data_IF_629208547149
#
_entry.id   IF_629208547149
#
_cell.length_a   1.000
_cell.length_b   1.000
_cell.length_c   1.000
_cell.angle_alpha   90.00
_cell.angle_beta   90.00
_cell.angle_gamma   90.00
#
_symmetry.space_group_name_H-M   'P 1'
#
loop_
_entity.id
_entity.type
_entity.pdbx_description
1 polymer ?
#
# COMPACT_ATOMS: atom_id res chain seq x y z
N UNK A 1 -12.18 -54.88 -24.07
CA UNK A 1 -11.07 -54.83 -23.38
C UNK A 1 -10.94 -53.06 -23.81
N UNK A 2 -11.13 -52.85 -21.98
CA UNK A 2 -10.71 -51.48 -21.78
C UNK A 2 -8.96 -50.97 -21.37
N UNK A 3 -8.87 -50.10 -22.67
CA UNK A 3 -7.80 -50.01 -22.95
C UNK A 3 -6.30 -49.88 -21.79
N UNK A 4 -5.42 -50.54 -21.32
CA UNK A 4 -4.65 -50.67 -20.58
C UNK A 4 -3.62 -49.14 -20.61
N UNK A 5 -3.27 -48.48 -21.51
CA UNK A 5 -2.74 -47.17 -21.79
C UNK A 5 -3.97 -46.00 -21.45
N UNK A 6 -5.03 -46.13 -21.30
CA UNK A 6 -6.03 -45.22 -20.85
C UNK A 6 -5.36 -44.76 -19.00
N UNK A 7 -5.43 -45.87 -18.76
CA UNK A 7 -5.18 -46.11 -16.87
C UNK A 7 -3.61 -45.22 -16.82
N UNK A 8 -2.71 -45.49 -17.54
CA UNK A 8 -1.39 -45.11 -17.25
C UNK A 8 -1.49 -43.34 -17.53
N UNK A 9 -2.08 -43.03 -18.53
CA UNK A 9 -2.14 -41.43 -18.37
C UNK A 9 -2.82 -41.04 -17.50
N UNK A 10 -3.83 -41.37 -16.73
CA UNK A 10 -4.83 -41.13 -15.90
C UNK A 10 -3.63 -41.05 -14.37
N UNK A 11 -2.87 -41.79 -14.12
CA UNK A 11 -1.83 -41.82 -12.90
C UNK A 11 -1.12 -40.83 -13.89
N UNK A 12 -0.37 -41.28 -14.73
CA UNK A 12 0.59 -39.86 -14.71
C UNK A 12 0.29 -38.37 -14.73
N UNK A 13 -1.14 -37.75 -15.63
CA UNK A 13 -1.78 -36.61 -14.80
C UNK A 13 -1.84 -36.45 -13.67
N UNK A 14 -2.45 -37.63 -12.51
CA UNK A 14 -2.63 -37.50 -11.13
C UNK A 14 -1.48 -37.08 -10.60
N UNK A 15 0.23 -38.01 -10.68
CA UNK A 15 1.06 -37.71 -10.42
C UNK A 15 1.72 -36.18 -10.30
N UNK A 16 1.46 -35.70 -12.13
CA UNK A 16 1.99 -34.72 -12.92
C UNK A 16 1.44 -33.00 -12.34
N UNK A 17 -0.21 -33.50 -11.94
CA UNK A 17 -0.82 -32.14 -11.59
C UNK A 17 -1.13 -31.67 -10.21
N UNK A 18 -0.15 -32.25 -9.26
CA UNK A 18 0.43 -31.75 -7.75
C UNK A 18 1.60 -31.14 -8.13
N UNK A 19 2.64 -31.77 -8.97
CA UNK A 19 3.48 -30.91 -9.28
C UNK A 19 3.70 -29.63 -10.29
N UNK A 20 2.27 -29.40 -10.89
CA UNK A 20 1.83 -28.10 -11.29
C UNK A 20 0.87 -27.26 -10.19
N UNK A 21 0.64 -28.19 -9.55
CA UNK A 21 0.10 -27.45 -8.26
C UNK A 21 0.49 -25.92 -7.44
N UNK A 22 0.51 -24.90 -8.01
CA UNK A 22 0.76 -23.64 -7.53
C UNK A 22 1.02 -23.66 -6.78
N UNK A 23 2.83 -23.64 -6.08
CA UNK A 23 3.16 -22.78 -4.87
C UNK A 23 2.41 -21.57 -4.28
N UNK A 24 1.90 -21.40 -3.43
CA UNK A 24 0.75 -20.00 -2.75
C UNK A 24 2.15 -19.42 -1.68
N UNK A 25 2.36 -18.91 -2.01
CA UNK A 25 3.81 -17.55 -1.00
C UNK A 25 2.67 -16.14 -0.59
N UNK A 26 2.51 -16.76 1.07
CA UNK A 26 1.79 -15.34 2.06
C UNK A 26 3.04 -14.93 2.80
N UNK A 27 2.83 -12.90 2.36
CA UNK A 27 4.11 -12.43 2.83
C UNK A 27 3.72 -11.53 4.22
N UNK A 28 4.35 -11.19 5.17
CA UNK A 28 4.02 -10.34 6.04
C UNK A 28 4.29 -9.02 5.90
N UNK A 29 3.46 -8.38 5.41
CA UNK A 29 3.76 -6.94 5.06
C UNK A 29 3.22 -6.30 6.53
N UNK A 30 3.03 -6.69 7.65
CA UNK A 30 2.63 -5.45 8.83
C UNK A 30 3.95 -5.52 9.89
N UNK A 31 3.67 -4.05 9.81
CA UNK A 31 5.34 -3.22 10.84
C UNK A 31 4.69 -3.81 12.38
N UNK A 32 4.87 -5.35 12.46
CA UNK A 32 4.50 -5.62 13.71
C UNK A 32 5.50 -5.71 14.58
N UNK A 33 6.96 -5.29 14.30
CA UNK A 33 7.98 -5.18 15.13
C UNK A 33 8.02 -4.59 16.31
N UNK A 34 7.26 -3.47 16.72
CA UNK A 34 7.15 -2.44 17.59
C UNK A 34 6.10 -3.23 18.53
N UNK A 35 5.19 -4.28 18.58
CA UNK A 35 4.50 -5.23 18.91
C UNK A 35 5.31 -6.65 20.04
N UNK A 36 6.53 -6.39 19.53
CA UNK A 36 7.11 -8.10 20.00
C UNK A 36 7.75 -7.94 21.18
N UNK A 37 7.87 -6.41 21.76
CA UNK A 37 8.26 -6.19 23.18
C UNK A 37 7.52 -5.78 23.99
N UNK A 38 6.17 -5.04 23.55
CA UNK A 38 4.75 -4.36 24.20
C UNK A 38 4.16 -5.30 24.67
N UNK A 39 3.75 -6.44 23.93
CA UNK A 39 2.74 -7.47 24.21
C UNK A 39 3.34 -8.94 25.38
N UNK A 40 2.22 -9.22 25.73
CA UNK A 40 2.29 -10.31 26.42
C UNK A 40 2.09 -11.54 25.55
N UNK A 41 1.73 -11.21 24.64
CA UNK A 41 1.06 -12.41 23.29
C UNK A 41 1.78 -11.68 21.77
N UNK A 42 2.68 -11.79 21.45
CA UNK A 42 3.85 -11.65 20.37
C UNK A 42 3.16 -12.50 19.29
N UNK A 43 2.61 -12.19 18.01
CA UNK A 43 2.22 -12.10 17.31
C UNK A 43 2.95 -13.30 16.07
N UNK A 44 2.76 -14.38 16.16
CA UNK A 44 3.64 -15.58 14.81
C UNK A 44 2.89 -15.97 13.80
N UNK A 45 3.44 -15.07 12.98
CA UNK A 45 2.88 -14.99 11.33
C UNK A 45 3.24 -16.41 10.70
N UNK A 46 4.97 -16.88 11.38
CA UNK A 46 5.34 -18.33 11.06
C UNK A 46 4.75 -19.50 11.29
N UNK A 47 4.12 -19.56 12.60
CA UNK A 47 2.99 -20.52 12.63
C UNK A 47 2.14 -21.30 11.71
N UNK A 48 2.01 -20.30 10.62
CA UNK A 48 0.86 -20.54 9.71
C UNK A 48 1.37 -20.26 8.09
N UNK A 49 2.99 -20.65 8.45
CA UNK A 49 3.65 -20.70 6.77
C UNK A 49 3.85 -19.17 6.25
N UNK A 50 3.77 -18.37 6.81
CA UNK A 50 3.47 -17.16 6.48
C UNK A 50 4.84 -16.69 6.37
N UNK A 51 5.64 -16.25 5.07
CA UNK A 51 7.24 -15.79 4.94
C UNK A 51 7.33 -13.96 5.93
N UNK A 52 8.19 -14.16 6.72
CA UNK A 52 8.40 -13.30 7.69
C UNK A 52 9.36 -12.43 7.81
N UNK A 53 9.95 -11.24 7.56
CA UNK A 53 11.02 -10.74 7.74
C UNK A 53 11.82 -10.88 8.99
N UNK A 54 12.88 -11.18 8.98
CA UNK A 54 13.47 -11.32 10.75
C UNK A 54 13.18 -10.61 11.59
N UNK A 55 13.24 -11.33 12.87
CA UNK A 55 12.46 -9.89 14.05
C UNK A 55 11.48 -8.95 13.59
N UNK A 56 10.48 -9.52 12.59
CA UNK A 56 9.15 -8.71 11.88
C UNK A 56 9.26 -7.36 11.48
N UNK A 57 10.42 -7.05 11.01
CA UNK A 57 11.19 -5.78 10.44
C UNK A 57 10.17 -5.51 9.52
N UNK A 58 9.93 -4.04 9.16
CA UNK A 58 9.32 -4.22 7.90
C UNK A 58 9.74 -3.82 6.76
N UNK A 59 10.70 -3.57 7.18
CA UNK A 59 12.01 -3.67 5.86
C UNK A 59 12.95 -5.36 5.85
N UNK A 60 13.10 -5.99 5.31
CA UNK A 60 13.76 -6.99 5.19
C UNK A 60 13.67 -7.50 3.89
N UNK A 61 14.49 -9.07 3.71
CA UNK A 61 15.26 -9.91 2.76
C UNK A 61 13.54 -11.13 2.29
N UNK A 62 12.38 -10.66 3.18
CA UNK A 62 11.79 -11.14 2.54
C UNK A 62 10.71 -10.60 1.57
N UNK A 63 10.28 -9.28 2.45
CA UNK A 63 9.57 -8.64 1.53
C UNK A 63 9.99 -6.71 1.74
N UNK A 64 9.96 -6.07 0.77
CA UNK A 64 10.16 -4.87 1.09
C UNK A 64 8.97 -3.59 1.15
N UNK A 65 8.29 -3.00 1.63
CA UNK A 65 6.90 -1.93 0.73
C UNK A 65 7.94 -0.35 1.35
N UNK A 66 7.92 0.55 0.06
CA UNK A 66 8.40 1.88 0.29
C UNK A 66 7.35 2.68 -0.09
N UNK A 67 6.90 3.48 1.22
CA UNK A 67 5.72 4.76 1.06
C UNK A 67 6.30 5.88 -0.31
N UNK A 68 5.64 6.68 -0.88
CA UNK A 68 6.06 7.42 -1.73
C UNK A 68 7.41 8.50 -1.57
N UNK A 69 7.67 8.76 -0.14
CA UNK A 69 8.83 9.49 0.14
C UNK A 69 9.91 8.79 0.09
N UNK A 70 9.74 7.43 0.13
CA UNK A 70 11.26 6.61 0.17
C UNK A 70 11.81 5.67 -1.28
N UNK A 71 10.89 6.30 -2.57
CA UNK A 71 11.28 6.07 -3.56
C UNK A 71 11.21 7.37 -4.85
N UNK A 72 12.50 7.71 -4.82
CA UNK A 72 12.71 8.97 -5.79
C UNK A 72 12.00 10.52 -5.50
N UNK A 73 11.69 10.98 -6.17
CA UNK A 73 10.85 12.52 -6.44
C UNK A 73 9.61 12.31 -6.75
N UNK A 74 8.60 11.63 -5.65
CA UNK A 74 7.39 11.52 -6.47
C UNK A 74 6.95 12.60 -6.47
N UNK A 75 6.09 12.92 -7.48
CA UNK A 75 5.32 14.47 -7.54
C UNK A 75 4.20 14.45 -6.97
N UNK A 76 3.79 15.45 -6.11
CA UNK A 76 2.28 15.47 -5.42
C UNK A 76 2.02 17.08 -5.27
N UNK A 77 0.54 17.23 -4.53
CA UNK A 77 0.16 18.58 -4.57
C UNK A 77 0.29 18.49 -3.15
N UNK A 78 1.07 19.68 -2.20
CA UNK A 78 0.41 20.04 -0.91
C UNK A 78 0.22 21.08 -0.78
N UNK A 79 -1.44 20.71 -0.04
CA UNK A 79 -2.35 22.01 0.47
C UNK A 79 -2.15 22.32 1.61
N UNK A 80 -1.55 23.75 1.75
CA UNK A 80 -1.63 24.31 3.14
C UNK A 80 -2.75 25.40 3.37
N UNK A 81 -3.45 25.48 4.58
CA UNK A 81 -4.70 26.18 4.68
C UNK A 81 -3.82 27.52 4.61
N UNK A 82 -4.82 28.56 4.66
CA UNK A 82 -4.10 29.94 4.91
C UNK A 82 -3.71 30.99 5.30
N UNK A 83 -2.94 31.77 4.97
CA UNK A 83 -2.41 32.86 5.90
C UNK A 83 -4.13 33.18 6.14
N UNK A 84 -4.07 33.86 7.10
CA UNK A 84 -5.40 34.82 7.82
C UNK A 84 -5.28 36.23 7.58
N UNK A 85 -5.80 36.31 6.59
CA UNK A 85 -5.38 37.84 6.14
C UNK A 85 -6.62 38.50 6.57
N UNK A 86 -6.60 39.27 7.99
CA UNK A 86 -7.53 39.91 8.85
C UNK A 86 -7.35 41.77 8.00
N UNK A 87 -8.83 41.76 7.14
CA UNK A 87 -8.73 42.93 6.48
C UNK A 87 -9.73 43.55 7.36
N UNK A 88 -9.18 44.52 8.79
CA UNK A 88 -9.88 45.37 9.47
C UNK A 88 -10.98 46.11 9.05
N UNK A 89 -12.31 45.97 8.91
CA UNK A 89 -13.35 46.48 8.92
C UNK A 89 -14.33 45.73 7.95
N UNK A 90 -14.91 44.25 8.08
CA UNK A 90 -15.80 43.18 7.75
C UNK A 90 -15.25 42.16 8.24
N UNK A 91 -15.74 41.13 9.19
CA UNK A 91 -15.19 39.84 9.61
C UNK A 91 -15.48 38.97 8.77
N UNK A 92 -14.77 38.65 7.34
CA UNK A 92 -15.44 37.56 6.30
C UNK A 92 -14.06 37.14 6.34
N UNK A 93 -13.89 35.79 6.85
CA UNK A 93 -13.22 34.85 7.12
C UNK A 93 -12.62 34.40 5.55
N UNK A 94 -11.85 35.07 5.13
CA UNK A 94 -11.60 34.45 3.59
C UNK A 94 -10.05 33.44 3.80
N UNK A 95 -10.11 32.20 4.02
CA UNK A 95 -9.51 30.89 4.00
C UNK A 95 -9.01 30.67 2.58
N UNK A 96 -7.98 30.85 1.79
CA UNK A 96 -7.86 30.76 0.52
C UNK A 96 -6.81 29.17 0.75
N UNK A 97 -7.05 28.37 -0.32
CA UNK A 97 -6.10 27.03 -0.30
C UNK A 97 -4.32 27.78 -1.64
N UNK A 98 -3.55 27.02 -0.44
CA UNK A 98 -2.77 27.15 -1.29
C UNK A 98 -1.74 26.28 -1.48
N UNK A 99 -1.89 25.89 -3.21
CA UNK A 99 -1.46 24.84 -3.51
C UNK A 99 -0.42 24.63 -4.03
N UNK A 100 0.56 23.98 -3.56
CA UNK A 100 2.21 23.72 -4.28
C UNK A 100 2.36 22.45 -4.92
N UNK A 101 2.99 22.86 -5.68
CA UNK A 101 3.66 21.75 -6.86
C UNK A 101 4.97 21.09 -5.93
N UNK A 102 5.24 19.44 -5.81
CA UNK A 102 6.19 19.75 -5.11
C UNK A 102 6.62 18.75 -6.20
N UNK A 103 8.26 18.43 -6.14
CA UNK A 103 8.65 17.50 -7.27
C UNK A 103 8.48 17.53 -8.49
N UNK A 104 8.08 18.28 -9.29
CA UNK A 104 7.69 18.78 -10.69
C UNK A 104 6.51 18.22 -11.63
N UNK A 105 5.46 18.16 -10.21
CA UNK A 105 4.15 18.17 -11.16
C UNK A 105 3.56 19.27 -12.45
N UNK A 106 3.57 18.85 -13.56
CA UNK A 106 3.18 19.75 -14.46
C UNK A 106 1.13 20.76 -13.61
N UNK A 107 1.70 22.27 -13.80
CA UNK A 107 0.54 22.92 -13.39
C UNK A 107 -0.81 22.49 -14.31
N UNK A 108 -1.71 21.37 -13.64
CA UNK A 108 -3.05 20.93 -14.00
C UNK A 108 -3.55 22.39 -13.40
N UNK A 109 -4.05 23.24 -15.23
CA UNK A 109 -4.90 24.52 -15.12
C UNK A 109 -5.65 24.72 -14.04
N UNK A 110 -5.31 26.02 -12.97
CA UNK A 110 -6.48 26.28 -12.18
C UNK A 110 -7.88 26.21 -12.19
N UNK A 111 -8.38 25.01 -12.24
CA UNK A 111 -9.97 25.35 -11.60
C UNK A 111 -10.56 26.31 -10.86
N UNK A 112 -10.78 27.40 -11.39
CA UNK A 112 -10.98 28.40 -10.66
C UNK A 112 -12.53 28.31 -10.31
N UNK A 113 -13.07 28.82 -8.69
CA UNK A 113 -14.12 28.81 -8.56
C UNK A 113 -15.23 27.47 -8.36
N UNK A 114 -14.82 27.37 -6.73
CA UNK A 114 -15.96 26.44 -5.60
C UNK A 114 -16.76 28.03 -5.69
N UNK A 115 -17.88 28.53 -6.53
CA UNK A 115 -18.56 29.12 -6.27
C UNK A 115 -19.58 28.37 -4.88
N UNK A 116 -19.12 28.64 -3.70
CA UNK A 116 -20.40 28.44 -2.74
C UNK A 116 -21.53 28.97 -3.08
N UNK A 117 -22.28 28.24 -3.66
CA UNK A 117 -23.87 28.93 -3.67
C UNK A 117 -24.30 27.94 -2.89
N UNK A 118 -24.60 28.15 -1.52
CA UNK A 118 -25.74 27.60 -0.70
C UNK A 118 -26.91 28.23 -0.90
N UNK A 119 -27.82 27.23 -1.29
CA UNK A 119 -29.18 28.05 -1.15
C UNK A 119 -30.06 28.65 -0.19
#
# INVERSE_FOLDING_TARGET
MVSKSANIFFIVYIVLLPLYCLTLDIYWAVPSQQCLNKTRKPIEPQKFGIKTNKNQKFHGTEIVIFYEHQLGLYPYLEFNDLEESTNDDNLELNKTLIVKYINGGLPQVKITSLNNRVP
#
